data_IF_474755294542
#
_entry.id   IF_474755294542
#
_cell.length_a   1.000
_cell.length_b   1.000
_cell.length_c   1.000
_cell.angle_alpha   90.00
_cell.angle_beta   90.00
_cell.angle_gamma   90.00
#
_symmetry.space_group_name_H-M   'P 1'
#
loop_
_entity.id
_entity.type
_entity.pdbx_description
1 polymer ?
#
# COMPACT_ATOMS: atom_id res chain seq x y z
N UNK A 1 -51.46 -91.66 -8.72
CA UNK A 1 -51.44 -91.87 -6.86
C UNK A 1 -50.43 -90.49 -6.59
N UNK A 2 -51.66 -89.21 -5.59
CA UNK A 2 -50.85 -88.21 -5.11
C UNK A 2 -51.12 -87.04 -6.16
N UNK A 3 -51.43 -85.99 -6.59
CA UNK A 3 -52.43 -84.87 -5.75
C UNK A 3 -51.39 -84.44 -5.02
N UNK A 4 -51.11 -82.97 -4.91
CA UNK A 4 -51.55 -81.66 -5.40
C UNK A 4 -50.98 -80.36 -5.22
N UNK A 5 -51.05 -79.51 -5.89
CA UNK A 5 -50.25 -78.08 -5.89
C UNK A 5 -50.68 -77.07 -4.44
N UNK A 6 -50.28 -76.49 -4.25
CA UNK A 6 -50.96 -75.16 -3.00
C UNK A 6 -49.90 -73.74 -3.14
N UNK A 7 -50.72 -72.93 -3.46
CA UNK A 7 -50.47 -71.41 -3.64
C UNK A 7 -50.25 -70.61 -2.44
N UNK A 8 -50.08 -69.52 -2.53
CA UNK A 8 -49.40 -68.54 -1.88
C UNK A 8 -49.85 -67.98 -0.17
N UNK A 9 -49.17 -67.58 0.87
CA UNK A 9 -49.48 -67.13 2.07
C UNK A 9 -49.16 -65.69 1.89
N UNK A 10 -50.05 -65.03 2.61
CA UNK A 10 -50.46 -63.60 2.71
C UNK A 10 -49.85 -62.72 4.35
N UNK A 11 -49.52 -61.64 3.97
CA UNK A 11 -49.26 -60.95 5.01
C UNK A 11 -48.23 -60.76 6.22
N UNK A 12 -47.62 -59.94 5.99
CA UNK A 12 -47.16 -59.28 7.86
C UNK A 12 -46.44 -58.08 7.44
N UNK A 13 -46.85 -56.84 7.20
CA UNK A 13 -46.79 -55.72 8.25
C UNK A 13 -45.61 -55.33 8.77
N UNK A 14 -45.15 -53.85 8.11
CA UNK A 14 -44.73 -52.91 9.41
C UNK A 14 -43.84 -53.03 10.58
N UNK A 15 -42.66 -52.18 10.13
CA UNK A 15 -42.23 -51.35 11.48
C UNK A 15 -41.31 -50.64 10.22
N UNK A 16 -41.70 -49.11 10.89
CA UNK A 16 -41.05 -48.03 10.55
C UNK A 16 -40.68 -47.64 11.73
N UNK A 17 -39.25 -47.92 11.93
CA UNK A 17 -38.50 -47.19 13.19
C UNK A 17 -38.25 -45.44 12.90
N UNK A 18 -39.37 -44.89 13.39
CA UNK A 18 -39.34 -43.30 13.61
C UNK A 18 -38.22 -42.88 14.83
N UNK A 19 -37.00 -42.07 14.72
CA UNK A 19 -36.28 -41.94 15.58
C UNK A 19 -36.69 -40.73 15.92
N UNK A 20 -37.45 -40.45 17.13
CA UNK A 20 -38.11 -38.84 17.89
C UNK A 20 -36.99 -38.86 18.40
N UNK A 21 -36.04 -37.56 18.10
CA UNK A 21 -35.25 -36.89 18.99
C UNK A 21 -35.96 -36.17 19.76
N UNK A 22 -35.87 -36.21 21.05
CA UNK A 22 -36.46 -35.53 22.33
C UNK A 22 -35.95 -34.21 22.48
N UNK A 23 -36.88 -32.97 22.37
CA UNK A 23 -35.86 -31.72 22.77
C UNK A 23 -35.98 -31.59 24.45
N UNK A 24 -34.78 -31.31 24.63
CA UNK A 24 -34.62 -31.42 26.53
C UNK A 24 -35.19 -29.45 26.47
N UNK A 25 -35.97 -29.07 26.68
CA UNK A 25 -36.48 -28.25 27.68
C UNK A 25 -35.46 -27.74 28.84
N UNK A 26 -34.92 -26.78 28.34
CA UNK A 26 -34.00 -26.10 29.58
C UNK A 26 -34.39 -25.23 29.74
N UNK A 27 -35.01 -24.88 30.87
CA UNK A 27 -35.63 -23.65 32.12
C UNK A 27 -35.34 -22.51 32.03
N UNK A 28 -35.83 -21.98 31.16
CA UNK A 28 -35.29 -20.36 31.87
C UNK A 28 -35.06 -19.73 32.73
N UNK A 29 -33.80 -19.49 33.31
CA UNK A 29 -33.16 -18.69 34.34
C UNK A 29 -33.80 -17.38 33.87
N UNK A 30 -34.56 -16.65 35.31
CA UNK A 30 -35.20 -15.41 36.02
C UNK A 30 -34.03 -14.08 35.25
N UNK A 31 -33.98 -13.42 34.10
CA UNK A 31 -33.29 -11.74 34.22
C UNK A 31 -33.55 -11.24 35.02
N UNK A 32 -32.77 -10.54 35.80
CA UNK A 32 -33.12 -9.04 37.01
C UNK A 32 -33.92 -8.26 35.95
N UNK A 33 -34.49 -7.62 36.84
CA UNK A 33 -35.28 -5.77 35.84
C UNK A 33 -34.25 -5.69 35.23
N UNK A 34 -34.29 -4.85 34.15
CA UNK A 34 -33.72 -3.90 33.84
C UNK A 34 -33.81 -2.37 34.13
N UNK A 35 -33.19 -1.96 34.65
CA UNK A 35 -33.44 -0.18 34.85
C UNK A 35 -33.36 0.60 33.80
N UNK A 36 -34.29 1.57 33.77
CA UNK A 36 -34.71 2.73 32.84
C UNK A 36 -33.65 3.54 32.34
N UNK A 37 -33.03 3.88 30.84
CA UNK A 37 -31.59 4.53 30.98
C UNK A 37 -31.91 5.69 30.92
N UNK A 38 -31.66 6.48 31.85
CA UNK A 38 -31.22 8.06 31.55
C UNK A 38 -30.83 8.85 30.28
N UNK A 39 -31.37 10.20 29.94
CA UNK A 39 -31.09 10.55 29.00
C UNK A 39 -29.58 11.57 29.41
N UNK A 40 -28.86 10.99 28.51
CA UNK A 40 -27.48 11.76 27.97
C UNK A 40 -27.77 13.20 27.99
N UNK A 41 -26.84 14.39 28.87
CA UNK A 41 -26.60 15.47 28.61
C UNK A 41 -25.77 15.96 27.40
N UNK A 42 -25.76 16.82 26.78
CA UNK A 42 -25.11 17.16 25.18
C UNK A 42 -23.63 17.41 25.92
N UNK A 43 -22.61 16.91 24.87
CA UNK A 43 -21.14 16.52 24.89
C UNK A 43 -20.56 18.26 24.57
N UNK A 44 -20.28 19.06 25.03
CA UNK A 44 -19.10 19.88 24.99
C UNK A 44 -18.52 19.56 23.47
N UNK A 45 -18.79 20.51 22.54
CA UNK A 45 -17.43 20.35 21.49
C UNK A 45 -16.00 21.15 22.05
N UNK A 46 -15.15 20.06 22.11
CA UNK A 46 -13.99 20.57 22.19
C UNK A 46 -13.09 20.65 21.42
N UNK A 47 -12.78 21.95 20.77
CA UNK A 47 -12.13 22.87 19.86
C UNK A 47 -11.27 21.74 19.47
N UNK A 48 -10.84 21.15 18.70
CA UNK A 48 -9.64 20.62 17.92
C UNK A 48 -8.80 22.03 17.48
N UNK A 49 -7.61 21.86 18.30
CA UNK A 49 -6.79 22.82 17.97
C UNK A 49 -6.19 22.54 16.60
N UNK A 50 -5.64 23.83 15.87
CA UNK A 50 -5.25 23.55 14.73
C UNK A 50 -3.84 23.28 14.83
N UNK A 51 -3.05 22.28 13.99
CA UNK A 51 -1.82 21.59 13.56
C UNK A 51 -1.61 21.57 12.40
N UNK A 52 -1.63 22.29 11.25
CA UNK A 52 -1.18 22.08 10.01
C UNK A 52 -0.80 23.84 9.46
N UNK A 53 -0.18 24.42 9.97
CA UNK A 53 0.75 25.37 9.50
C UNK A 53 1.93 24.96 8.73
N UNK A 54 2.35 24.57 7.70
CA UNK A 54 3.10 23.87 6.63
C UNK A 54 2.95 24.55 5.28
N UNK A 55 2.97 25.60 5.49
CA UNK A 55 2.75 26.78 4.40
C UNK A 55 3.80 27.77 5.04
N UNK A 56 4.84 28.16 4.86
CA UNK A 56 5.85 29.10 5.50
C UNK A 56 7.34 28.32 5.43
N UNK A 57 8.08 28.20 4.02
CA UNK A 57 9.08 28.36 3.85
C UNK A 57 9.11 29.24 2.92
N UNK A 58 10.09 30.56 3.55
CA UNK A 58 11.26 31.07 3.39
C UNK A 58 10.53 32.45 2.22
N UNK A 59 10.06 32.99 2.35
CA UNK A 59 10.33 34.45 1.30
C UNK A 59 12.09 34.40 1.79
N UNK A 60 12.79 34.09 1.47
CA UNK A 60 14.29 34.39 1.12
C UNK A 60 14.43 35.71 0.37
N UNK A 61 14.48 37.51 1.06
CA UNK A 61 14.88 38.32 0.68
C UNK A 61 16.25 38.15 0.21
N UNK A 62 16.78 37.80 -0.90
CA UNK A 62 18.02 38.21 -1.26
C UNK A 62 18.67 39.37 -1.16
N UNK A 63 18.82 40.45 0.13
CA UNK A 63 19.20 41.63 0.20
C UNK A 63 20.67 41.62 0.17
N UNK A 64 21.46 42.21 -0.72
CA UNK A 64 22.83 42.08 -0.62
C UNK A 64 23.31 43.75 0.73
N UNK A 65 23.72 42.72 1.93
CA UNK A 65 24.01 43.53 2.63
C UNK A 65 25.43 44.25 2.37
N UNK A 66 26.02 45.87 2.33
CA UNK A 66 27.25 46.03 1.93
C UNK A 66 27.76 46.04 3.27
N UNK A 67 29.15 45.53 3.59
CA UNK A 67 29.76 45.34 5.06
C UNK A 67 30.29 46.40 5.18
N UNK A 68 30.24 47.34 5.84
CA UNK A 68 30.79 48.86 5.96
C UNK A 68 32.04 48.81 7.01
N UNK A 69 33.11 48.24 6.72
CA UNK A 69 34.38 48.22 7.62
C UNK A 69 35.22 49.34 7.02
N UNK A 70 34.57 50.27 8.37
CA UNK A 70 35.37 51.50 7.92
C UNK A 70 36.91 51.71 9.39
N UNK A 71 38.06 50.88 8.31
CA UNK A 71 39.05 50.83 8.95
C UNK A 71 40.06 52.20 7.92
N UNK A 72 40.30 53.40 8.81
CA UNK A 72 40.74 54.34 8.80
C UNK A 72 42.48 54.45 8.63
N UNK A 73 42.98 54.45 7.62
CA UNK A 73 44.66 54.73 6.98
C UNK A 73 44.60 55.36 5.95
N UNK A 74 45.32 56.68 6.59
CA UNK A 74 45.46 57.77 5.91
C UNK A 74 47.17 56.86 5.02
N UNK A 75 47.44 57.03 3.70
CA UNK A 75 48.64 57.51 3.55
C UNK A 75 48.58 57.96 2.00
N UNK A 76 49.34 59.38 1.70
CA UNK A 76 50.05 60.19 0.84
C UNK A 76 50.56 58.61 0.44
N UNK A 77 50.00 59.22 -1.20
CA UNK A 77 51.35 58.60 -1.92
C UNK A 77 51.18 59.13 -3.31
N UNK A 78 51.93 59.84 -3.65
CA UNK A 78 51.86 60.90 -4.88
C UNK A 78 51.46 60.04 -6.37
N UNK A 79 50.90 61.15 -7.32
CA UNK A 79 51.09 60.80 -8.60
C UNK A 79 52.55 60.31 -9.48
N UNK A 80 51.90 59.69 -10.15
CA UNK A 80 52.89 58.96 -11.02
C UNK A 80 51.63 58.34 -12.18
N UNK A 81 52.08 59.20 -13.35
CA UNK A 81 51.34 58.59 -14.84
C UNK A 81 51.99 57.92 -15.52
N UNK A 82 52.04 57.04 -15.36
CA UNK A 82 52.91 56.14 -16.75
C UNK A 82 52.03 54.69 -17.38
N UNK A 83 52.26 54.85 -18.80
CA UNK A 83 50.93 54.26 -19.23
C UNK A 83 50.90 52.40 -18.85
N UNK A 84 49.35 51.66 -19.04
CA UNK A 84 48.77 50.69 -19.46
C UNK A 84 47.71 51.30 -19.58
N UNK A 85 47.00 51.39 -20.83
CA UNK A 85 45.27 51.52 -21.07
C UNK A 85 45.25 49.95 -21.76
N UNK A 86 46.20 49.15 -21.27
CA UNK A 86 45.55 47.24 -21.53
C UNK A 86 45.13 46.44 -20.05
N UNK A 87 45.78 47.11 -18.99
CA UNK A 87 45.27 46.94 -17.49
C UNK A 87 43.99 46.34 -17.26
N UNK A 88 43.54 47.55 -17.23
CA UNK A 88 41.62 47.98 -17.17
C UNK A 88 40.67 47.06 -18.33
N UNK A 89 41.55 46.80 -19.18
CA UNK A 89 40.99 45.73 -20.16
C UNK A 89 40.78 44.30 -19.93
N UNK A 90 41.93 44.06 -19.47
CA UNK A 90 41.92 42.69 -18.55
C UNK A 90 41.31 42.66 -17.57
N UNK A 91 41.54 43.41 -16.50
CA UNK A 91 40.66 43.41 -15.53
C UNK A 91 39.43 43.22 -15.60
N UNK A 92 38.78 43.93 -16.08
CA UNK A 92 37.11 43.77 -16.61
C UNK A 92 36.83 42.49 -17.59
N UNK A 93 37.66 41.97 -18.25
CA UNK A 93 37.22 40.60 -19.12
C UNK A 93 37.14 39.64 -17.88
N UNK A 94 38.20 39.85 -16.66
CA UNK A 94 37.82 38.61 -16.01
C UNK A 94 37.05 38.83 -15.37
N UNK A 95 36.40 39.79 -14.62
CA UNK A 95 35.39 39.98 -14.03
C UNK A 95 33.79 39.78 -14.86
N UNK A 96 34.00 39.92 -16.41
CA UNK A 96 32.77 39.20 -16.77
C UNK A 96 32.87 38.22 -17.23
N UNK A 97 33.81 36.90 -17.22
CA UNK A 97 34.18 35.85 -17.49
C UNK A 97 33.66 35.30 -15.87
N UNK A 98 33.58 35.81 -14.87
CA UNK A 98 33.21 35.38 -13.67
C UNK A 98 31.70 35.54 -13.24
N UNK A 99 31.37 36.63 -13.90
CA UNK A 99 29.96 37.06 -14.19
C UNK A 99 29.14 35.73 -14.69
N UNK A 100 29.61 35.54 -16.03
CA UNK A 100 29.16 34.74 -16.72
C UNK A 100 29.21 33.07 -16.46
N UNK A 101 29.85 32.95 -15.92
CA UNK A 101 30.46 31.05 -15.21
C UNK A 101 29.40 31.28 -13.92
N UNK A 102 29.05 32.36 -13.05
CA UNK A 102 28.10 32.13 -11.94
C UNK A 102 26.67 32.30 -12.36
N UNK A 103 26.71 32.89 -13.65
CA UNK A 103 25.42 32.77 -13.99
C UNK A 103 24.98 31.73 -14.94
N UNK A 104 25.73 30.79 -15.32
CA UNK A 104 25.37 29.97 -15.80
C UNK A 104 25.48 28.91 -14.90
N UNK A 105 26.17 28.82 -14.00
CA UNK A 105 26.16 27.31 -12.61
C UNK A 105 24.24 28.05 -12.44
N UNK A 106 24.13 29.36 -11.92
CA UNK A 106 22.43 30.01 -11.13
C UNK A 106 21.92 29.38 -12.42
N UNK A 107 21.75 29.64 -13.42
CA UNK A 107 21.05 28.37 -14.84
C UNK A 107 20.46 27.00 -14.61
N UNK A 108 21.96 26.81 -14.69
CA UNK A 108 21.77 25.25 -14.48
C UNK A 108 21.06 24.53 -13.22
N UNK A 109 21.19 25.25 -11.98
CA UNK A 109 20.68 24.55 -11.10
C UNK A 109 19.05 25.13 -10.89
N UNK A 110 18.74 26.18 -11.86
CA UNK A 110 17.66 26.86 -11.85
C UNK A 110 16.65 25.59 -13.24
N UNK A 111 17.03 24.76 -13.78
CA UNK A 111 16.80 24.02 -15.01
C UNK A 111 16.74 23.08 -13.84
N UNK A 112 17.52 22.84 -13.45
CA UNK A 112 17.66 21.51 -12.88
C UNK A 112 16.14 21.11 -11.62
N UNK A 113 15.82 22.32 -10.88
CA UNK A 113 14.93 22.52 -10.42
C UNK A 113 13.60 22.69 -11.01
N UNK A 114 13.57 23.36 -12.20
CA UNK A 114 12.75 22.95 -13.14
C UNK A 114 12.37 21.80 -13.69
N UNK A 115 13.36 20.84 -14.04
CA UNK A 115 13.19 19.75 -14.39
C UNK A 115 12.65 18.87 -13.61
N UNK A 116 13.10 18.67 -12.12
CA UNK A 116 12.53 18.25 -11.02
C UNK A 116 11.01 18.07 -11.02
N UNK A 117 11.03 19.57 -10.61
CA UNK A 117 9.18 20.38 -10.17
C UNK A 117 8.78 19.34 -11.39
N UNK A 118 8.79 19.61 -12.71
CA UNK A 118 8.69 19.07 -14.38
C UNK A 118 8.19 17.55 -13.82
N UNK A 119 8.99 16.92 -13.55
CA UNK A 119 8.84 15.28 -13.23
C UNK A 119 8.06 15.02 -12.10
N UNK A 120 7.77 16.01 -10.92
CA UNK A 120 6.63 16.00 -10.06
C UNK A 120 5.15 15.92 -10.70
N UNK A 121 5.11 17.19 -11.29
CA UNK A 121 3.88 17.31 -11.75
C UNK A 121 3.34 16.26 -12.47
N UNK A 122 4.41 15.75 -13.75
CA UNK A 122 3.92 14.81 -14.17
C UNK A 122 3.72 13.18 -13.98
N UNK A 123 4.66 13.04 -13.14
CA UNK A 123 3.94 12.26 -12.01
C UNK A 123 2.86 12.04 -11.28
N UNK A 124 2.97 13.46 -11.16
CA UNK A 124 0.76 13.45 -10.09
C UNK A 124 -0.25 13.19 -10.99
N UNK A 125 0.11 13.59 -12.47
CA UNK A 125 -0.83 13.64 -13.44
C UNK A 125 -1.54 12.23 -13.58
N UNK A 126 -0.11 11.17 -14.21
CA UNK A 126 -0.04 9.73 -14.04
C UNK A 126 -0.31 9.16 -13.22
N UNK A 127 -0.57 9.84 -11.44
CA UNK A 127 -1.33 8.86 -10.43
C UNK A 127 -2.74 9.18 -10.60
N UNK A 128 -3.01 10.47 -11.36
CA UNK A 128 -4.36 10.45 -11.29
C UNK A 128 -5.51 9.88 -12.46
N UNK A 129 -4.20 9.62 -13.48
CA UNK A 129 -5.42 8.23 -14.13
C UNK A 129 -5.70 7.12 -13.83
N UNK A 130 -6.53 6.52 -13.48
CA UNK A 130 -6.68 5.23 -12.62
C UNK A 130 -6.42 4.35 -13.65
N UNK A 131 -6.94 4.14 -14.92
CA UNK A 131 -6.72 2.81 -15.88
C UNK A 131 -5.19 2.92 -16.32
N UNK A 132 -4.87 1.79 -16.84
CA UNK A 132 -3.61 1.38 -17.72
C UNK A 132 -4.19 1.59 -19.03
N UNK A 133 -4.06 2.04 -20.17
CA UNK A 133 -4.23 2.32 -21.33
C UNK A 133 -3.57 0.73 -22.45
N UNK A 134 -3.64 -0.19 -23.05
CA UNK A 134 -3.46 -1.42 -23.38
C UNK A 134 -2.93 -0.91 -25.16
N UNK A 135 -2.25 -1.72 -25.50
CA UNK A 135 -2.31 -1.23 -27.33
C UNK A 135 -3.29 -2.02 -28.06
N UNK A 136 -4.56 -1.75 -28.68
CA UNK A 136 -5.36 -2.29 -29.36
C UNK A 136 -6.98 -1.69 -28.51
N UNK A 137 -6.52 -1.22 -27.42
CA UNK A 137 -8.23 -0.70 -26.57
C UNK A 137 -8.80 0.77 -27.13
N UNK A 138 -9.54 0.04 -27.94
CA UNK A 138 -10.50 1.69 -28.14
C UNK A 138 -10.94 2.07 -27.08
N UNK A 139 -10.63 3.41 -27.15
CA UNK A 139 -11.35 4.92 -26.49
C UNK A 139 -12.45 5.59 -27.30
N UNK A 140 -13.47 5.64 -26.17
CA UNK A 140 -14.22 6.79 -26.22
C UNK A 140 -13.76 8.32 -25.58
N UNK A 141 -14.40 9.24 -26.30
CA UNK A 141 -14.36 10.85 -25.17
C UNK A 141 -14.75 10.47 -24.32
N UNK A 142 -15.85 9.84 -23.59
CA UNK A 142 -15.97 9.52 -22.52
C UNK A 142 -15.64 8.69 -21.84
N UNK A 143 -14.46 7.97 -22.48
CA UNK A 143 -13.65 7.46 -20.98
C UNK A 143 -12.75 8.02 -20.14
N UNK A 144 -12.29 8.92 -20.91
CA UNK A 144 -11.79 10.38 -20.33
C UNK A 144 -12.16 11.17 -19.34
N UNK A 145 -13.60 11.07 -19.24
CA UNK A 145 -14.35 11.53 -18.35
C UNK A 145 -13.68 11.35 -16.87
N UNK A 146 -14.18 12.30 -15.67
CA UNK A 146 -13.83 12.26 -14.30
C UNK A 146 -14.99 11.31 -14.07
N UNK A 147 -16.18 10.68 -14.75
CA UNK A 147 -16.85 9.39 -14.55
C UNK A 147 -16.45 8.73 -14.56
N UNK A 148 -16.05 8.16 -15.28
CA UNK A 148 -15.37 6.88 -15.96
C UNK A 148 -14.12 6.41 -15.35
N UNK A 149 -13.38 7.84 -14.96
CA UNK A 149 -12.41 7.61 -14.12
C UNK A 149 -12.09 7.27 -12.71
N UNK A 150 -13.65 7.83 -12.44
CA UNK A 150 -13.54 7.01 -10.44
C UNK A 150 -14.51 5.87 -10.98
N UNK A 151 -14.80 5.24 -11.62
CA UNK A 151 -15.23 3.52 -11.88
C UNK A 151 -13.96 3.11 -11.99
N UNK A 152 -12.90 3.18 -12.60
CA UNK A 152 -11.70 2.04 -12.80
C UNK A 152 -10.79 2.35 -11.49
N UNK A 153 -11.05 3.49 -10.85
CA UNK A 153 -10.63 3.47 -8.67
C UNK A 153 -11.06 2.59 -8.36
N UNK A 154 -11.69 1.93 -8.74
CA UNK A 154 -12.58 1.25 -7.39
C UNK A 154 -11.83 -0.53 -8.21
N UNK A 155 -11.05 -1.05 -7.24
CA UNK A 155 -10.04 -2.30 -7.03
C UNK A 155 -11.24 -3.13 -7.65
N UNK A 156 -11.48 -3.96 -8.72
CA UNK A 156 -12.65 -5.27 -8.52
C UNK A 156 -11.84 -6.19 -8.02
N UNK A 157 -12.33 -6.97 -7.08
CA UNK A 157 -11.97 -8.26 -6.09
C UNK A 157 -11.64 -9.39 -7.36
N UNK A 158 -10.63 -10.31 -7.42
CA UNK A 158 -10.52 -11.48 -8.33
C UNK A 158 -11.71 -11.66 -7.83
N UNK A 159 -12.51 -12.62 -9.21
CA UNK A 159 -13.43 -13.30 -9.28
C UNK A 159 -13.51 -15.12 -9.11
N UNK A 160 -12.44 -14.99 -9.47
CA UNK A 160 -11.90 -16.30 -9.38
C UNK A 160 -10.95 -16.87 -8.45
N UNK A 161 -11.06 -17.93 -7.84
CA UNK A 161 -10.45 -19.05 -6.99
C UNK A 161 -9.14 -19.29 -7.49
N UNK A 162 -8.04 -18.93 -6.87
CA UNK A 162 -6.24 -19.18 -7.42
C UNK A 162 -6.39 -20.59 -7.39
N UNK A 163 -6.59 -21.51 -6.46
CA UNK A 163 -6.23 -22.56 -6.39
C UNK A 163 -7.04 -23.36 -6.98
N UNK A 164 -8.48 -23.30 -7.65
CA UNK A 164 -9.09 -24.07 -8.22
C UNK A 164 -8.47 -23.61 -9.76
N UNK A 165 -8.28 -22.14 -10.05
CA UNK A 165 -8.19 -22.24 -11.44
C UNK A 165 -6.57 -22.99 -11.72
N UNK A 166 -5.91 -22.87 -10.93
CA UNK A 166 -4.59 -23.91 -11.21
C UNK A 166 -4.45 -25.45 -10.82
N UNK A 167 -5.31 -25.41 -10.33
CA UNK A 167 -5.99 -27.15 -10.06
C UNK A 167 -5.14 -27.86 -9.37
N UNK A 168 -4.64 -27.25 -8.04
CA UNK A 168 -3.55 -27.80 -7.25
C UNK A 168 -4.24 -28.69 -5.92
N UNK A 169 -3.86 -28.86 -5.34
CA UNK A 169 -4.00 -29.16 -4.21
C UNK A 169 -3.36 -28.79 -2.98
N UNK A 170 -3.85 -28.14 -2.54
CA UNK A 170 -3.06 -26.90 -1.41
C UNK A 170 -2.47 -27.65 -0.07
N UNK A 171 -3.21 -29.18 0.03
CA UNK A 171 -2.74 -29.66 1.14
C UNK A 171 -1.63 -30.83 1.40
N UNK A 172 -0.78 -30.86 -0.21
CA UNK A 172 0.37 -31.42 -0.57
C UNK A 172 1.28 -30.51 -0.59
N UNK A 173 1.21 -29.19 -0.47
CA UNK A 173 2.07 -28.03 -1.15
C UNK A 173 2.48 -27.42 0.22
N UNK A 174 2.57 -28.22 1.43
CA UNK A 174 3.33 -27.49 2.56
C UNK A 174 4.11 -27.44 2.84
N UNK A 175 5.13 -28.03 2.19
CA UNK A 175 6.80 -27.69 1.93
C UNK A 175 7.26 -26.58 0.78
N UNK A 176 6.07 -25.85 0.23
CA UNK A 176 6.46 -24.44 -0.33
C UNK A 176 6.12 -23.16 0.47
N UNK A 177 7.24 -22.44 1.04
CA UNK A 177 7.14 -21.52 1.65
C UNK A 177 6.29 -20.39 1.19
N UNK A 178 6.72 -20.04 0.52
CA UNK A 178 6.60 -19.16 -0.58
C UNK A 178 4.28 -19.41 -1.19
N UNK A 179 4.08 -20.07 -1.36
CA UNK A 179 2.60 -20.52 -1.40
C UNK A 179 1.96 -20.39 0.33
N UNK A 180 2.44 -20.85 1.69
CA UNK A 180 2.54 -20.18 2.46
C UNK A 180 2.39 -18.52 2.57
N UNK A 181 3.48 -17.99 2.67
CA UNK A 181 3.58 -16.90 2.58
C UNK A 181 2.36 -15.89 2.39
N UNK A 182 1.62 -16.26 0.78
CA UNK A 182 0.92 -15.40 0.47
C UNK A 182 -0.29 -15.54 1.22
N UNK A 183 -0.52 -16.66 1.60
CA UNK A 183 -1.94 -16.74 2.74
C UNK A 183 -1.37 -16.53 3.76
N UNK A 184 -0.62 -15.89 4.55
CA UNK A 184 -0.51 -15.53 5.84
C UNK A 184 -0.42 -14.01 5.89
N UNK A 185 -0.52 -13.61 7.20
CA UNK A 185 -0.20 -12.02 7.33
C UNK A 185 1.76 -11.73 7.91
N UNK A 186 2.24 -11.11 7.34
CA UNK A 186 3.39 -11.05 8.35
C UNK A 186 3.68 -11.37 9.60
N UNK A 187 2.72 -11.44 10.48
CA UNK A 187 2.51 -11.80 11.57
C UNK A 187 2.41 -13.57 11.99
N UNK A 188 2.53 -14.27 10.67
CA UNK A 188 2.44 -15.61 10.79
C UNK A 188 1.01 -16.17 10.97
N UNK A 189 -0.16 -14.88 11.19
CA UNK A 189 -1.78 -15.52 11.38
C UNK A 189 -2.39 -15.85 9.83
N UNK A 190 -3.23 -16.89 9.70
CA UNK A 190 -3.81 -17.28 8.41
C UNK A 190 -5.05 -15.68 8.08
N UNK A 191 -4.40 -15.80 6.90
CA UNK A 191 -5.40 -14.31 6.24
C UNK A 191 -7.02 -14.37 6.54
N UNK A 192 -7.73 -13.73 6.42
CA UNK A 192 -9.39 -13.81 6.70
C UNK A 192 -10.21 -13.99 4.96
N UNK A 193 -10.84 -15.23 4.94
CA UNK A 193 -11.48 -15.48 3.36
C UNK A 193 -11.14 -14.09 2.39
N UNK A 194 -12.00 -12.64 2.82
CA UNK A 194 -11.71 -11.70 2.07
C UNK A 194 -10.83 -10.83 2.03
N UNK A 195 -9.69 -11.83 2.30
CA UNK A 195 -8.08 -10.77 1.79
C UNK A 195 -7.73 -11.84 0.68
N UNK A 196 -7.85 -13.52 1.42
CA UNK A 196 -7.54 -14.11 0.05
C UNK A 196 -7.97 -14.70 -1.15
N UNK A 197 -9.53 -14.06 -0.94
CA UNK A 197 -10.67 -14.02 -2.28
C UNK A 197 -10.79 -15.81 -2.67
N UNK A 198 -10.28 -16.60 -1.38
CA UNK A 198 -10.49 -17.75 -1.96
C UNK A 198 -12.17 -18.49 -1.58
N UNK A 199 -12.66 -19.25 -2.59
CA UNK A 199 -13.92 -20.04 -2.22
C UNK A 199 -13.66 -20.78 -0.47
N UNK A 200 -14.95 -20.73 0.75
CA UNK A 200 -14.72 -21.24 1.58
C UNK A 200 -14.01 -23.12 1.66
N UNK A 201 -14.33 -23.24 1.10
CA UNK A 201 -14.04 -25.11 0.87
C UNK A 201 -12.31 -24.93 0.51
N UNK A 202 -11.76 -23.97 -0.40
CA UNK A 202 -10.49 -24.29 -0.69
C UNK A 202 -10.09 -23.48 0.76
N UNK A 203 -10.26 -21.85 1.14
CA UNK A 203 -9.78 -21.47 2.59
C UNK A 203 -9.59 -22.48 3.73
N UNK A 204 -10.67 -23.57 3.86
CA UNK A 204 -9.84 -24.68 4.95
C UNK A 204 -9.09 -25.42 4.54
N UNK A 205 -8.68 -26.11 3.28
CA UNK A 205 -8.01 -26.76 2.74
C UNK A 205 -6.68 -25.87 3.04
N UNK A 206 -6.72 -24.62 2.69
CA UNK A 206 -5.60 -24.03 2.64
C UNK A 206 -4.74 -23.93 4.17
N UNK A 207 -5.90 -23.51 5.08
CA UNK A 207 -5.93 -23.49 6.38
C UNK A 207 -4.96 -24.22 6.95
N UNK A 208 -5.01 -25.78 6.51
CA UNK A 208 -5.27 -26.87 7.15
C UNK A 208 -3.78 -27.50 6.69
N UNK A 209 -3.36 -26.81 5.47
CA UNK A 209 -2.17 -27.11 4.97
C UNK A 209 -1.03 -25.97 5.75
N UNK A 210 -1.08 -24.78 6.23
CA UNK A 210 -1.14 -24.00 6.79
C UNK A 210 -0.51 -24.49 8.46
N UNK A 211 -1.50 -24.55 9.29
CA UNK A 211 -1.50 -25.23 10.35
C UNK A 211 -0.29 -26.65 10.70
N UNK A 212 -0.71 -27.78 9.43
CA UNK A 212 0.45 -28.68 9.17
C UNK A 212 1.72 -28.02 9.10
N UNK A 213 2.21 -27.18 8.38
CA UNK A 213 3.31 -26.91 8.16
C UNK A 213 3.84 -25.94 9.51
N UNK A 214 3.17 -25.12 10.17
CA UNK A 214 3.51 -24.54 11.52
C UNK A 214 3.56 -25.72 12.49
N UNK A 215 2.42 -27.09 12.60
CA UNK A 215 2.48 -27.76 13.65
C UNK A 215 3.73 -28.77 13.75
N UNK A 216 4.59 -28.87 12.37
CA UNK A 216 5.58 -29.83 12.16
C UNK A 216 6.99 -28.81 12.07
N UNK A 217 6.76 -27.81 12.58
CA UNK A 217 8.24 -26.72 12.63
C UNK A 217 8.62 -26.12 11.31
N UNK A 218 7.96 -26.72 10.07
CA UNK A 218 8.72 -26.28 8.93
C UNK A 218 8.35 -24.28 9.05
N UNK A 219 7.37 -23.89 9.33
CA UNK A 219 7.72 -22.58 8.77
C UNK A 219 6.93 -21.99 10.43
N UNK A 220 7.43 -20.79 10.15
CA UNK A 220 7.24 -19.88 11.83
C UNK A 220 5.77 -19.52 11.97
N UNK A 221 5.55 -19.37 13.05
CA UNK A 221 3.96 -19.05 13.66
C UNK A 221 4.08 -17.64 14.15
N UNK A 222 5.28 -16.67 14.26
CA UNK A 222 4.57 -15.50 14.55
C UNK A 222 5.33 -14.34 13.43
N UNK A 223 6.38 -14.80 12.97
CA UNK A 223 7.24 -14.01 11.29
C UNK A 223 6.93 -14.67 10.02
N UNK A 224 7.37 -14.01 8.69
CA UNK A 224 7.43 -15.16 7.67
C UNK A 224 8.74 -15.39 7.79
N UNK A 225 8.80 -16.93 6.81
CA UNK A 225 10.32 -17.53 6.84
C UNK A 225 11.47 -17.09 6.56
N UNK A 226 12.56 -17.15 7.35
CA UNK A 226 13.34 -15.98 7.35
C UNK A 226 14.60 -15.97 6.25
N UNK A 227 14.16 -17.26 5.30
CA UNK A 227 15.04 -17.43 3.70
C UNK A 227 14.01 -16.32 2.96
N UNK A 228 13.04 -16.37 3.02
CA UNK A 228 12.20 -15.47 2.17
C UNK A 228 12.19 -13.54 2.38
N UNK A 229 12.09 -13.44 3.55
CA UNK A 229 12.46 -11.99 4.22
C UNK A 229 14.17 -11.83 4.10
N UNK A 230 14.93 -12.65 3.88
CA UNK A 230 16.51 -12.36 3.86
C UNK A 230 17.03 -11.49 3.02
N UNK A 231 16.09 -10.65 1.45
CA UNK A 231 16.57 -10.38 0.88
C UNK A 231 15.89 -8.87 1.28
N UNK A 232 15.10 -8.91 2.25
CA UNK A 232 14.81 -7.27 2.49
C UNK A 232 15.59 -6.92 3.61
N UNK A 233 16.00 -7.99 4.96
CA UNK A 233 17.16 -7.49 5.41
C UNK A 233 18.53 -7.39 5.11
N UNK A 234 18.95 -8.34 4.65
CA UNK A 234 20.16 -8.24 4.04
C UNK A 234 20.35 -8.34 2.35
N UNK A 235 19.93 -6.97 1.86
CA UNK A 235 20.29 -6.49 0.65
C UNK A 235 21.69 -7.06 -0.21
N UNK A 236 21.79 -7.75 -1.27
CA UNK A 236 22.77 -8.15 -1.70
C UNK A 236 23.44 -6.86 -2.06
N UNK A 237 24.69 -6.74 -2.05
CA UNK A 237 25.64 -5.78 -2.52
C UNK A 237 26.09 -5.60 -4.16
N UNK A 238 24.77 -5.14 -4.42
CA UNK A 238 24.96 -5.07 -5.90
C UNK A 238 26.60 -4.74 -6.54
N UNK A 239 27.55 -6.16 -7.02
CA UNK A 239 28.83 -5.96 -7.53
C UNK A 239 29.10 -4.79 -8.95
#
# INVERSE_FOLDING_TARGET
>A
MHLRPQAPGALSATLRTLVSRQFSSTAAAQLPPREPRQPHAPRQQQQQSSTDSVLGMSEAKWSPRPNGNKNNFNRNTSNHSSGSSSSSVTSSKLLEKFRNRTEEYNQRRLDQLEASRNQKISRDYLKQMPRSWEVGDVYSPHDLSPVEMRKWRKKSLRKADVIDALGVRPEDLYKNFSLIQDFTTPGGAIQHSKFTNLSPVNQRKVAKMIRRAQGMGLYPSVHDHPELIRSQFYPARKQ
#
